data_IF_413439234290
#
_entry.id   IF_413439234290
#
_cell.length_a   1.000
_cell.length_b   1.000
_cell.length_c   1.000
_cell.angle_alpha   90.00
_cell.angle_beta   90.00
_cell.angle_gamma   90.00
#
_symmetry.space_group_name_H-M   'P 1'
#
loop_
_entity.id
_entity.type
_entity.pdbx_description
1 polymer ?
#
# COMPACT_ATOMS: atom_id res chain seq x y z
N UNK A 1 -19.67 24.81 -13.21
CA UNK A 1 -19.05 23.82 -13.87
C UNK A 1 -19.39 22.21 -12.98
N UNK A 2 -20.37 21.41 -13.69
CA UNK A 2 -20.13 20.52 -13.35
C UNK A 2 -19.51 19.49 -13.43
N UNK A 3 -18.90 18.73 -12.63
CA UNK A 3 -18.09 17.28 -12.86
C UNK A 3 -19.16 16.20 -12.27
N UNK A 4 -18.51 15.73 -13.75
CA UNK A 4 -18.90 14.31 -13.46
C UNK A 4 -17.89 13.00 -13.17
N UNK A 5 -18.40 12.38 -12.10
CA UNK A 5 -17.58 11.44 -11.58
C UNK A 5 -16.98 9.94 -12.31
N UNK A 6 -16.24 9.40 -12.27
CA UNK A 6 -16.32 8.35 -13.34
C UNK A 6 -16.03 7.20 -12.27
N UNK A 7 -16.33 6.15 -11.93
CA UNK A 7 -16.45 5.01 -11.05
C UNK A 7 -15.85 4.19 -11.96
N UNK A 8 -15.58 3.63 -13.45
CA UNK A 8 -15.67 2.47 -14.35
C UNK A 8 -14.61 2.31 -14.00
N UNK A 9 -14.83 0.87 -13.83
CA UNK A 9 -13.18 0.07 -14.27
C UNK A 9 -13.36 -1.32 -15.56
N UNK A 10 -11.64 -1.68 -15.87
CA UNK A 10 -12.19 -2.64 -16.75
C UNK A 10 -12.82 -3.73 -16.47
N UNK A 11 -13.31 -4.48 -18.09
CA UNK A 11 -14.23 -5.35 -17.90
C UNK A 11 -13.64 -7.00 -17.24
N UNK A 12 -12.76 -7.50 -17.03
CA UNK A 12 -11.89 -8.19 -16.35
C UNK A 12 -12.59 -7.95 -14.90
N UNK A 13 -12.04 -6.87 -14.49
CA UNK A 13 -12.44 -6.66 -12.90
C UNK A 13 -14.19 -6.34 -12.33
N UNK A 14 -15.00 -6.41 -13.50
CA UNK A 14 -16.02 -6.27 -13.17
C UNK A 14 -16.83 -7.69 -13.36
N UNK A 15 -15.90 -8.38 -14.48
CA UNK A 15 -16.38 -9.67 -14.31
C UNK A 15 -16.27 -10.43 -12.97
N UNK A 16 -14.99 -10.32 -12.37
CA UNK A 16 -14.16 -10.79 -11.28
C UNK A 16 -15.75 -10.61 -10.41
N UNK A 17 -15.88 -9.42 -9.96
CA UNK A 17 -17.30 -8.98 -8.88
C UNK A 17 -18.73 -9.94 -9.48
N UNK A 18 -18.65 -10.22 -10.75
CA UNK A 18 -19.74 -10.76 -11.07
C UNK A 18 -19.89 -12.08 -10.58
N UNK A 19 -18.76 -12.52 -10.98
CA UNK A 19 -18.45 -14.21 -10.47
C UNK A 19 -18.26 -14.50 -9.83
N UNK A 20 -17.97 -13.33 -8.59
CA UNK A 20 -18.24 -13.43 -7.28
C UNK A 20 -19.67 -13.67 -6.21
N UNK A 21 -20.68 -13.27 -7.82
CA UNK A 21 -22.23 -12.96 -7.57
C UNK A 21 -22.79 -11.69 -6.97
N UNK A 22 -21.62 -10.79 -7.28
CA UNK A 22 -22.03 -9.61 -7.16
C UNK A 22 -22.49 -8.58 -8.28
N UNK A 23 -23.52 -8.25 -8.80
CA UNK A 23 -24.01 -6.99 -9.33
C UNK A 23 -23.16 -5.71 -9.45
N UNK A 24 -22.78 -5.44 -10.70
CA UNK A 24 -22.45 -4.08 -11.04
C UNK A 24 -22.85 -3.29 -11.80
N UNK A 25 -22.93 -2.41 -11.50
CA UNK A 25 -23.81 -0.91 -12.46
C UNK A 25 -23.62 -0.04 -12.50
N UNK A 26 -22.64 0.56 -13.08
CA UNK A 26 -21.70 1.45 -13.07
C UNK A 26 -22.73 2.80 -13.84
N UNK A 27 -23.66 2.53 -14.61
CA UNK A 27 -24.50 3.63 -14.96
C UNK A 27 -25.44 4.50 -14.01
N UNK A 28 -25.80 3.45 -12.81
CA UNK A 28 -26.75 4.03 -12.00
C UNK A 28 -25.73 4.43 -10.66
N UNK A 29 -25.00 4.47 -11.07
CA UNK A 29 -23.80 4.46 -9.79
C UNK A 29 -24.16 6.11 -8.78
N UNK A 30 -24.61 6.09 -7.71
CA UNK A 30 -24.76 6.83 -6.78
C UNK A 30 -23.00 7.65 -5.93
N UNK A 31 -23.37 8.88 -5.32
CA UNK A 31 -22.24 9.42 -4.80
C UNK A 31 -22.42 9.57 -3.10
N UNK A 32 -21.85 8.70 -2.61
CA UNK A 32 -22.04 8.03 -1.41
C UNK A 32 -21.86 9.07 0.39
N UNK A 33 -20.77 9.56 -0.24
CA UNK A 33 -19.36 10.20 0.82
C UNK A 33 -18.88 11.08 -0.88
N UNK A 34 -17.99 12.12 0.35
CA UNK A 34 -17.48 13.28 -0.36
C UNK A 34 -16.24 13.78 0.36
N UNK A 35 -15.13 13.89 0.06
CA UNK A 35 -14.23 14.85 0.70
C UNK A 35 -13.34 15.43 0.30
N UNK A 36 -12.69 16.51 0.31
CA UNK A 36 -12.19 17.82 -0.94
C UNK A 36 -11.13 18.79 -0.12
N UNK A 37 -10.52 19.17 -0.81
CA UNK A 37 -9.64 19.92 -0.25
C UNK A 37 -9.67 21.22 -1.50
N UNK A 38 -8.44 22.27 -1.56
CA UNK A 38 -8.21 23.14 -2.33
C UNK A 38 -7.57 22.72 -3.98
N UNK A 39 -7.43 21.37 -4.09
CA UNK A 39 -7.05 20.57 -5.23
C UNK A 39 -7.49 19.58 -5.71
N UNK A 40 -8.02 19.20 -4.37
CA UNK A 40 -8.66 17.35 -4.70
C UNK A 40 -9.57 17.15 -4.57
N UNK A 41 -10.64 15.91 -5.20
CA UNK A 41 -11.96 15.87 -4.70
C UNK A 41 -11.98 14.22 -4.65
N UNK A 42 -12.00 13.73 -3.59
CA UNK A 42 -11.75 12.15 -3.02
C UNK A 42 -14.02 11.78 -2.94
N UNK A 43 -14.53 10.97 -3.56
CA UNK A 43 -15.60 10.61 -3.96
C UNK A 43 -15.78 9.23 -3.39
N UNK A 44 -16.47 8.94 -2.32
CA UNK A 44 -16.93 7.34 -2.33
C UNK A 44 -18.39 7.10 -3.23
N UNK A 45 -18.30 6.30 -4.25
CA UNK A 45 -19.62 6.17 -5.06
C UNK A 45 -19.68 4.40 -5.00
N UNK A 46 -20.94 4.31 -4.77
CA UNK A 46 -21.71 3.12 -4.69
C UNK A 46 -22.20 2.45 -6.66
N UNK A 47 -21.62 1.77 -6.74
CA UNK A 47 -21.32 0.90 -8.47
C UNK A 47 -23.08 -0.34 -7.99
N UNK A 48 -23.55 -0.29 -6.99
CA UNK A 48 -24.62 -1.77 -6.99
C UNK A 48 -23.54 -2.27 -5.96
N UNK A 49 -22.55 -3.15 -6.63
CA UNK A 49 -21.85 -4.40 -6.22
C UNK A 49 -21.11 -3.79 -5.02
N UNK A 50 -20.70 -2.99 -5.03
CA UNK A 50 -19.66 -2.15 -4.16
C UNK A 50 -19.77 -1.05 -3.76
N UNK A 51 -18.75 -0.51 -2.90
CA UNK A 51 -18.48 0.89 -3.21
C UNK A 51 -17.03 1.21 -3.65
N UNK A 52 -17.06 2.22 -4.31
CA UNK A 52 -15.33 2.37 -5.59
C UNK A 52 -14.86 3.95 -4.50
N UNK A 53 -13.56 4.08 -4.70
CA UNK A 53 -12.94 5.57 -4.40
C UNK A 53 -12.48 6.39 -5.54
N UNK A 54 -13.34 7.22 -6.03
CA UNK A 54 -12.73 8.06 -7.26
C UNK A 54 -11.71 9.25 -6.79
N UNK A 55 -11.02 9.77 -7.00
CA UNK A 55 -9.68 10.84 -7.30
C UNK A 55 -9.89 11.90 -8.51
N UNK A 56 -10.39 13.25 -8.40
CA UNK A 56 -10.36 14.30 -9.06
C UNK A 56 -9.74 15.01 -8.73
N UNK A 57 -8.28 15.35 -9.46
CA UNK A 57 -7.97 17.01 -9.71
C UNK A 57 -8.16 17.65 -10.00
N UNK A 58 -8.98 18.49 -9.25
CA UNK A 58 -9.28 20.31 -9.81
C UNK A 58 -8.42 21.11 -10.41
N UNK A 59 -6.85 20.46 -10.45
CA UNK A 59 -6.15 21.76 -11.50
C UNK A 59 -6.27 21.33 -12.82
N UNK A 60 -5.73 20.05 -12.82
CA UNK A 60 -6.04 18.90 -14.18
C UNK A 60 -7.11 18.89 -15.15
N UNK A 61 -8.13 18.06 -14.29
CA UNK A 61 -9.41 17.84 -14.15
C UNK A 61 -9.22 15.81 -14.65
N UNK A 62 -8.36 15.62 -14.17
CA UNK A 62 -7.92 14.27 -14.44
C UNK A 62 -8.41 13.40 -13.01
N UNK A 63 -9.22 12.12 -13.58
CA UNK A 63 -9.35 11.22 -12.16
C UNK A 63 -8.87 9.73 -12.47
N UNK A 64 -8.95 8.77 -11.33
CA UNK A 64 -8.60 7.93 -11.40
C UNK A 64 -9.18 6.80 -10.17
N UNK A 65 -9.20 5.52 -10.15
CA UNK A 65 -9.57 4.96 -8.97
C UNK A 65 -8.41 5.02 -7.96
N UNK A 66 -8.90 5.69 -6.73
CA UNK A 66 -8.10 5.80 -5.70
C UNK A 66 -7.43 4.61 -5.06
N UNK A 67 -8.33 3.11 -5.19
CA UNK A 67 -8.04 1.87 -4.11
C UNK A 67 -8.38 0.70 -5.27
N UNK A 68 -7.89 -0.41 -5.46
CA UNK A 68 -8.66 -1.49 -6.52
C UNK A 68 -10.01 -1.69 -6.35
N UNK A 69 -10.35 -1.24 -7.53
CA UNK A 69 -12.23 -1.28 -7.90
C UNK A 69 -13.04 -2.61 -7.43
N UNK A 70 -12.29 -3.90 -7.23
CA UNK A 70 -13.00 -4.91 -6.82
C UNK A 70 -12.68 -5.26 -5.15
N UNK A 71 -12.33 -4.52 -4.62
CA UNK A 71 -12.40 -4.40 -3.29
C UNK A 71 -13.20 -3.03 -2.94
N UNK A 72 -14.05 -3.24 -1.44
CA UNK A 72 -15.05 -2.44 -0.85
C UNK A 72 -14.33 -1.23 -0.55
N UNK A 73 -14.58 0.12 -0.76
CA UNK A 73 -14.65 1.38 0.28
C UNK A 73 -15.10 1.51 0.85
N UNK A 74 -15.13 1.50 2.11
CA UNK A 74 -15.77 2.26 3.17
C UNK A 74 -15.64 3.73 3.68
N UNK A 75 -16.02 4.43 5.15
CA UNK A 75 -15.85 5.87 5.10
C UNK A 75 -14.33 6.56 4.67
N UNK A 76 -14.40 7.77 4.03
CA UNK A 76 -12.77 8.23 3.74
C UNK A 76 -13.35 9.94 4.43
N UNK A 77 -11.22 10.46 4.61
CA UNK A 77 -11.25 11.75 4.71
C UNK A 77 -10.03 12.00 3.60
N UNK A 78 -10.19 13.49 3.84
CA UNK A 78 -9.54 14.07 3.02
C UNK A 78 -8.60 15.35 3.84
N UNK A 79 -7.46 15.75 3.74
CA UNK A 79 -7.25 16.71 4.72
C UNK A 79 -5.08 16.25 4.58
N UNK A 80 -4.35 17.51 4.53
CA UNK A 80 -3.24 17.62 4.68
C UNK A 80 -2.52 16.80 3.96
N UNK A 81 -2.50 16.86 2.54
CA UNK A 81 -1.78 16.24 1.10
C UNK A 81 -2.34 14.63 1.59
N UNK A 82 -3.22 13.87 2.20
CA UNK A 82 -3.66 12.73 2.21
C UNK A 82 -5.09 12.47 1.91
N UNK A 83 -5.25 11.21 1.43
CA UNK A 83 -6.86 10.71 1.15
C UNK A 83 -6.38 9.57 3.02
N UNK A 84 -7.49 9.25 3.62
CA UNK A 84 -7.57 8.06 4.52
C UNK A 84 -8.89 7.29 4.27
N UNK A 85 -8.71 6.25 4.13
CA UNK A 85 -9.63 5.22 3.90
C UNK A 85 -10.06 4.14 4.52
N UNK A 86 -11.20 3.60 4.85
CA UNK A 86 -11.06 2.02 5.56
C UNK A 86 -11.52 1.15 4.29
N UNK A 87 -11.08 0.06 4.13
CA UNK A 87 -11.30 -0.75 2.59
C UNK A 87 -11.23 -2.25 3.29
N UNK A 88 -11.67 -3.41 2.44
CA UNK A 88 -11.08 -4.88 3.12
C UNK A 88 -10.45 -4.93 1.54
N UNK A 89 -9.38 -5.32 2.08
CA UNK A 89 -8.09 -5.62 1.06
C UNK A 89 -8.28 -7.21 0.84
N UNK A 90 -8.13 -7.76 -0.10
CA UNK A 90 -7.95 -9.24 -0.49
C UNK A 90 -9.71 -9.79 -0.41
N UNK A 91 -10.65 -8.91 -0.16
CA UNK A 91 -11.96 -9.45 0.76
C UNK A 91 -12.35 -10.62 -1.09
N UNK A 92 -12.88 -11.54 -0.53
CA UNK A 92 -13.81 -12.60 -1.47
C UNK A 92 -14.60 -13.10 -0.66
N UNK A 93 -16.03 -13.04 -1.10
CA UNK A 93 -17.17 -13.66 -0.59
C UNK A 93 -17.42 -14.74 -0.37
N UNK A 94 -17.14 -15.41 -1.74
CA UNK A 94 -16.86 -16.82 -1.65
C UNK A 94 -16.32 -17.51 -1.57
N UNK A 95 -14.72 -16.65 -0.34
CA UNK A 95 -13.46 -17.94 -0.33
C UNK A 95 -13.32 -16.94 1.22
N UNK A 96 -14.64 -16.90 1.76
CA UNK A 96 -13.84 -16.05 3.55
C UNK A 96 -12.59 -16.72 4.77
N UNK A 97 -11.60 -15.45 4.59
CA UNK A 97 -10.36 -16.24 5.46
C UNK A 97 -10.85 -15.05 6.55
N UNK A 98 -11.17 -15.13 7.85
CA UNK A 98 -11.65 -13.96 9.08
C UNK A 98 -10.78 -13.07 8.96
N UNK A 99 -9.46 -12.78 8.60
CA UNK A 99 -8.01 -11.72 8.12
C UNK A 99 -8.90 -10.99 7.15
N UNK A 100 -9.43 -10.70 5.62
CA UNK A 100 -9.79 -10.00 5.56
C UNK A 100 -11.17 -9.74 5.25
N UNK A 101 -12.34 -10.53 6.50
CA UNK A 101 -13.36 -9.40 6.76
C UNK A 101 -13.49 -8.30 7.54
N UNK A 102 -12.57 -8.05 7.94
CA UNK A 102 -12.40 -6.20 8.91
C UNK A 102 -11.90 -5.47 7.97
N UNK A 103 -12.44 -4.24 8.45
CA UNK A 103 -12.04 -3.30 7.81
C UNK A 103 -11.04 -2.39 8.03
N UNK A 104 -10.27 -2.05 7.17
CA UNK A 104 -8.56 -1.91 7.80
C UNK A 104 -8.53 -0.42 7.04
N UNK A 105 -7.87 0.32 7.64
CA UNK A 105 -7.46 1.59 6.95
C UNK A 105 -6.28 1.66 6.00
N UNK A 106 -6.26 2.19 5.22
CA UNK A 106 -5.28 2.69 4.46
C UNK A 106 -5.21 3.99 4.20
N UNK A 107 -4.28 4.37 3.80
CA UNK A 107 -3.82 6.31 3.48
C UNK A 107 -2.87 6.04 1.81
N UNK A 108 -3.25 7.39 1.71
CA UNK A 108 -2.65 7.90 -0.36
C UNK A 108 -2.72 9.19 0.12
N UNK A 109 -0.90 9.17 0.06
CA UNK A 109 -0.38 10.47 -0.20
C UNK A 109 -0.35 11.04 -1.55
N UNK A 110 -0.96 12.21 -1.69
CA UNK A 110 -1.92 12.80 -3.18
C UNK A 110 -0.36 13.13 -3.91
N UNK A 111 0.79 13.93 -3.25
CA UNK A 111 1.32 14.03 -4.11
C UNK A 111 2.31 13.36 -4.93
N UNK A 112 2.63 12.05 -4.20
CA UNK A 112 3.24 10.71 -4.61
C UNK A 112 2.48 10.27 -5.52
N UNK A 113 1.32 9.84 -5.33
CA UNK A 113 0.05 8.51 -5.09
C UNK A 113 0.92 7.27 -4.80
N UNK A 114 1.29 7.41 -3.73
CA UNK A 114 1.79 6.22 -2.87
C UNK A 114 0.79 5.85 -1.66
N UNK A 115 0.10 4.36 -2.17
CA UNK A 115 -0.52 4.04 -0.78
C UNK A 115 -0.10 3.06 -0.34
N UNK A 116 -0.50 3.22 0.97
CA UNK A 116 -0.38 1.53 1.61
C UNK A 116 -1.45 1.81 2.91
N UNK A 117 -1.38 0.35 3.47
CA UNK A 117 -2.51 0.25 4.17
C UNK A 117 -1.61 0.29 5.58
N UNK A 118 -2.10 0.61 6.86
CA UNK A 118 -1.49 0.76 7.98
C UNK A 118 -2.19 0.25 9.25
N UNK A 119 -3.32 -0.58 8.82
CA UNK A 119 -3.80 -1.98 10.00
C UNK A 119 -3.99 -2.76 9.44
N UNK A 120 -3.73 -3.76 10.56
CA UNK A 120 -3.77 -5.46 8.90
C UNK A 120 -3.80 -6.34 10.75
N UNK A 121 -5.24 -6.62 11.16
CA UNK A 121 -5.53 -7.54 12.09
C UNK A 121 -6.38 -8.33 11.74
N UNK A 122 -7.37 -8.12 13.25
CA UNK A 122 -8.92 -9.35 12.49
C UNK A 122 -9.67 -7.78 13.53
N UNK A 123 -9.74 -6.70 13.62
CA UNK A 123 -10.24 -5.93 14.43
C UNK A 123 -10.98 -5.22 13.34
N UNK A 124 -12.09 -4.34 13.24
CA UNK A 124 -12.64 -3.51 12.63
C UNK A 124 -12.27 -2.12 13.42
N UNK A 125 -11.30 -1.64 11.86
CA UNK A 125 -11.14 -0.42 11.95
C UNK A 125 -11.50 0.83 10.93
N UNK A 126 -12.45 1.87 11.65
CA UNK A 126 -13.39 2.55 10.99
C UNK A 126 -13.58 4.06 11.27
N UNK A 127 -13.98 4.85 10.21
CA UNK A 127 -13.87 6.45 10.24
C UNK A 127 -12.91 6.94 10.68
N UNK A 128 -12.09 6.71 9.18
CA UNK A 128 -10.42 7.33 9.86
C UNK A 128 -11.03 8.84 9.19
N UNK A 129 -10.06 9.81 9.85
CA UNK A 129 -10.13 11.12 10.00
C UNK A 129 -8.32 11.85 9.47
N UNK A 130 -8.71 12.21 8.46
CA UNK A 130 -7.10 12.99 8.37
C UNK A 130 -7.01 13.97 9.30
N UNK A 131 -5.69 14.22 9.88
CA UNK A 131 -4.86 15.43 10.79
C UNK A 131 -3.91 15.64 9.82
N UNK A 132 -3.28 16.88 10.85
CA UNK A 132 -2.17 17.33 9.74
C UNK A 132 -0.85 16.74 10.05
N UNK A 133 -0.62 16.18 11.81
CA UNK A 133 0.38 15.16 11.55
C UNK A 133 0.06 13.91 11.76
N UNK A 134 -0.89 13.41 11.15
CA UNK A 134 -1.50 11.89 11.27
C UNK A 134 -2.70 11.54 10.78
N UNK A 135 -3.79 10.71 11.23
CA UNK A 135 -4.99 10.66 11.56
C UNK A 135 -5.21 10.15 13.07
N UNK A 136 -6.87 9.81 12.75
CA UNK A 136 -7.30 9.09 14.05
C UNK A 136 -8.61 8.04 13.03
N UNK A 137 -8.55 7.25 13.56
CA UNK A 137 -10.06 5.60 13.62
C UNK A 137 -10.16 5.53 14.38
N UNK A 138 -11.61 4.82 14.57
CA UNK A 138 -11.82 4.25 15.81
C UNK A 138 -11.76 2.46 15.44
N UNK A 139 -11.45 1.97 16.31
CA UNK A 139 -11.47 0.43 16.63
C UNK A 139 -12.77 -0.20 17.26
N UNK A 140 -13.39 -0.87 16.68
CA UNK A 140 -14.55 -1.84 16.78
C UNK A 140 -13.91 -3.48 17.16
N UNK A 141 -13.68 -3.64 18.82
CA UNK A 141 -13.95 -4.68 19.30
C UNK A 141 -15.11 -5.96 19.22
N UNK A 142 -14.48 -7.05 19.15
CA UNK A 142 -16.12 -8.16 19.17
C UNK A 142 -16.54 -8.40 20.27
N UNK A 143 -16.67 -8.02 21.44
CA UNK A 143 -17.43 -7.17 22.44
C UNK A 143 -17.97 -6.43 22.41
N UNK A 144 -17.96 -5.67 21.50
CA UNK A 144 -18.19 -3.91 21.14
C UNK A 144 -18.11 -2.90 21.55
N UNK A 145 -16.67 -3.55 22.79
CA UNK A 145 -16.10 -2.35 23.07
C UNK A 145 -15.43 -1.05 21.92
N UNK A 146 -14.98 0.19 21.91
CA UNK A 146 -14.92 1.21 20.99
C UNK A 146 -13.68 2.10 21.76
N UNK A 147 -12.97 1.86 21.09
CA UNK A 147 -11.98 3.00 20.98
C UNK A 147 -10.98 3.98 19.84
N UNK A 148 -10.62 5.25 20.54
CA UNK A 148 -10.03 6.11 19.09
C UNK A 148 -8.45 5.96 19.68
N UNK A 149 -8.10 5.25 17.61
CA UNK A 149 -6.81 5.29 17.84
C UNK A 149 -6.24 6.64 17.40
N UNK A 150 -5.07 7.27 17.45
CA UNK A 150 -4.56 8.79 16.19
C UNK A 150 -2.92 7.59 16.10
N UNK A 151 -2.97 7.47 14.69
CA UNK A 151 -1.49 7.35 14.19
C UNK A 151 -1.03 8.62 14.05
N UNK A 152 0.22 8.96 14.56
CA UNK A 152 1.31 9.78 13.94
C UNK A 152 1.93 9.61 12.44
N UNK A 153 2.03 10.53 11.68
CA UNK A 153 3.06 10.10 10.44
C UNK A 153 4.49 10.65 10.80
N UNK A 154 5.47 10.16 10.69
CA UNK A 154 6.63 10.13 10.84
C UNK A 154 7.21 9.70 12.12
N UNK A 155 6.81 9.17 12.81
CA UNK A 155 6.89 8.22 13.69
C UNK A 155 6.78 6.65 13.73
N UNK A 156 7.35 5.56 13.21
CA UNK A 156 9.25 6.05 13.19
C UNK A 156 9.55 5.21 11.62
N UNK A 157 10.48 5.03 11.35
CA UNK A 157 11.35 4.41 10.78
C UNK A 157 11.20 3.27 11.41
N UNK A 158 10.67 2.42 11.20
CA UNK A 158 11.10 1.04 11.33
C UNK A 158 12.46 1.02 10.52
N UNK A 159 13.20 1.39 10.78
CA UNK A 159 14.80 1.09 10.35
C UNK A 159 14.21 -0.60 9.81
N UNK A 160 13.89 -0.60 8.78
CA UNK A 160 14.12 -2.63 8.95
C UNK A 160 15.36 -3.22 8.61
N UNK A 161 15.30 -3.43 10.48
CA UNK A 161 17.03 -3.71 10.91
C UNK A 161 16.29 -5.20 10.60
N UNK A 162 16.40 -5.59 9.03
CA UNK A 162 16.43 -7.27 9.34
C UNK A 162 17.81 -7.76 9.36
N UNK A 163 17.44 -8.88 11.05
CA UNK A 163 18.38 -9.43 11.45
C UNK A 163 19.03 -9.81 10.57
N UNK A 164 18.76 -10.65 8.85
CA UNK A 164 18.98 -11.62 7.82
C UNK A 164 19.67 -10.49 6.91
N UNK A 165 19.03 -9.40 6.89
CA UNK A 165 20.04 -8.07 6.15
C UNK A 165 21.13 -7.93 6.41
N UNK A 166 21.10 -7.76 8.04
CA UNK A 166 22.50 -7.03 8.38
C UNK A 166 23.36 -8.72 8.57
N UNK A 167 23.18 -9.43 8.84
CA UNK A 167 24.12 -10.57 9.04
C UNK A 167 24.59 -10.83 6.92
N UNK A 168 23.42 -10.97 5.58
CA UNK A 168 24.26 -10.72 4.64
C UNK A 168 24.89 -9.74 4.11
N UNK A 169 24.48 -8.39 4.96
CA UNK A 169 25.92 -7.34 4.67
C UNK A 169 27.22 -7.78 5.21
N UNK A 170 27.39 -8.38 6.29
CA UNK A 170 28.33 -8.88 7.19
C UNK A 170 28.78 -9.98 6.31
N UNK A 171 28.18 -10.80 6.04
CA UNK A 171 29.38 -11.79 4.86
C UNK A 171 29.47 -11.70 4.39
N UNK A 172 28.61 -10.75 2.98
CA UNK A 172 28.98 -10.15 1.59
C UNK A 172 30.48 -9.32 1.92
N UNK A 173 30.63 -8.35 2.96
CA UNK A 173 32.04 -7.88 3.32
C UNK A 173 33.20 -8.94 3.74
N UNK A 174 33.02 -9.97 4.65
CA UNK A 174 33.99 -11.06 4.88
C UNK A 174 33.81 -11.90 3.62
N UNK A 175 33.69 -12.37 2.66
CA UNK A 175 33.64 -12.87 1.62
C UNK A 175 34.14 -12.22 0.46
N UNK A 176 34.71 -10.85 0.32
CA UNK A 176 34.67 -9.67 -0.13
C UNK A 176 36.01 -10.20 0.22
N UNK A 177 36.34 -9.75 1.75
CA UNK A 177 37.59 -10.14 1.58
C UNK A 177 38.82 -11.63 1.74
N UNK A 178 38.00 -12.43 1.90
CA UNK A 178 38.00 -13.66 1.43
C UNK A 178 38.79 -13.95 0.04
N UNK A 179 37.93 -13.58 -1.22
CA UNK A 179 38.05 -13.20 -2.04
C UNK A 179 38.98 -12.51 -2.59
N UNK A 180 39.55 -11.09 -1.89
CA UNK A 180 40.84 -10.48 -2.11
C UNK A 180 41.96 -11.43 -1.85
N UNK A 181 41.71 -12.08 -0.60
CA UNK A 181 43.17 -12.55 -0.25
C UNK A 181 43.39 -13.31 -0.69
N UNK A 182 42.44 -14.65 -1.49
CA UNK A 182 43.07 -15.62 -2.36
C UNK A 182 43.43 -14.96 -3.43
N UNK A 183 42.70 -14.00 -3.80
CA UNK A 183 43.42 -13.94 -5.35
C UNK A 183 44.38 -12.99 -5.35
N UNK A 184 44.95 -12.58 -4.08
CA UNK A 184 46.33 -12.12 -4.05
C UNK A 184 47.40 -13.20 -3.96
N UNK A 185 46.94 -14.32 -3.12
CA UNK A 185 47.73 -15.50 -2.83
C UNK A 185 48.01 -16.22 -4.40
N UNK A 186 46.75 -15.97 -5.08
CA UNK A 186 46.83 -16.53 -6.72
C UNK A 186 47.89 -15.66 -7.55
N UNK A 187 47.72 -14.50 -7.43
CA UNK A 187 49.48 -13.50 -8.02
C UNK A 187 50.19 -13.35 -7.47
N UNK A 188 50.85 -13.66 -5.78
CA UNK A 188 51.89 -14.18 -5.96
C UNK A 188 52.52 -15.33 -5.93
N UNK A 189 51.65 -16.49 -5.93
CA UNK A 189 51.94 -17.62 -6.34
C UNK A 189 52.29 -18.01 -8.04
N UNK A 190 51.44 -17.53 -8.66
CA UNK A 190 52.25 -17.08 -10.14
C UNK A 190 53.47 -16.56 -10.67
N UNK A 191 53.32 -15.52 -9.53
CA UNK A 191 55.12 -14.75 -9.81
C UNK A 191 56.03 -15.67 -9.32
N UNK A 192 56.06 -16.44 -8.34
CA UNK A 192 57.28 -17.32 -7.65
C UNK A 192 57.24 -18.40 -9.05
N UNK A 193 56.22 -18.89 -9.36
CA UNK A 193 56.38 -19.88 -10.19
C UNK A 193 57.29 -19.16 -11.45
N UNK A 194 57.15 -17.72 -12.26
CA UNK A 194 57.45 -17.32 -13.00
C UNK A 194 58.88 -17.08 -13.01
N UNK A 195 59.58 -16.59 -11.89
CA UNK A 195 60.46 -16.32 -10.98
C UNK A 195 62.10 -17.44 -11.57
N UNK A 196 61.04 -18.48 -11.01
CA UNK A 196 61.93 -20.01 -10.79
C UNK A 196 62.01 -20.76 -12.17
N UNK A 197 61.37 -20.04 -13.25
CA UNK A 197 61.44 -20.86 -14.68
C UNK A 197 62.42 -20.38 -14.89
N UNK A 198 62.74 -18.43 -14.98
CA UNK A 198 63.35 -18.02 -15.59
C UNK A 198 65.27 -17.68 -15.26
N UNK A 199 65.44 -18.67 -13.60
CA UNK A 199 66.48 -19.06 -13.11
C UNK A 199 66.91 -20.54 -13.66
N UNK A 200 66.26 -21.03 -14.86
CA UNK A 200 66.39 -22.68 -15.04
C UNK A 200 66.70 -22.48 -16.57
N UNK A 201 67.08 -21.63 -17.23
CA UNK A 201 67.97 -21.23 -18.62
C UNK A 201 69.73 -20.97 -17.96
#
# INVERSE_FOLDING_TARGET
>A
LNIIMNASTTEEQNLELEEWGQTVDENNASIEQVSFDSKHIAVRMNVSALDRMVIYDRSTGEQWLGFDPIYPVGNLSMGYGYVVWEAKDHYNPLSFTDKYGDWEIHQLHLATNYSEQLTSDTIDQVNPIALEGGLAYIEVEDDGEVTINVLTRGTELATYSSIVLQWSVLLLIALTFIYIMQRQDEVRSKDIIHDNVLESE
#
